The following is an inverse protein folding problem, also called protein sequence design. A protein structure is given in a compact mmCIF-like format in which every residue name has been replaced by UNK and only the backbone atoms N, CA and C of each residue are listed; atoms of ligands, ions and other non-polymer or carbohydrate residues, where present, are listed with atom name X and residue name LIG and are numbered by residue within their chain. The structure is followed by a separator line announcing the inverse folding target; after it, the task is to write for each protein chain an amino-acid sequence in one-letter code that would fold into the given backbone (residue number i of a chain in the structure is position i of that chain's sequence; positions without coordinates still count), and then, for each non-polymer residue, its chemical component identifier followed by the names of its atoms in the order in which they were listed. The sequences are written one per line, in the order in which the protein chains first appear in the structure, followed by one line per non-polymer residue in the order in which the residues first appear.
data_IF_833651676882
#
_entry.id   IF_833651676882
#
_cell.length_a   1.000
_cell.length_b   1.000
_cell.length_c   1.000
_cell.angle_alpha   90.00
_cell.angle_beta   90.00
_cell.angle_gamma   90.00
#
_symmetry.space_group_name_H-M   'P 1'
#
loop_
_entity.id
_entity.type
_entity.pdbx_description
1 polymer ?
#
# COMPACT_ATOMS: atom_id res chain seq x y z
N UNK A 1 -4.76 -19.15 13.53
CA UNK A 1 -5.70 -18.88 12.56
C UNK A 1 -5.24 -17.87 11.25
N UNK A 2 -5.52 -18.64 9.99
CA UNK A 2 -4.87 -17.75 9.06
C UNK A 2 -5.30 -16.28 8.99
N UNK A 3 -4.36 -15.55 8.46
CA UNK A 3 -4.56 -14.07 8.69
C UNK A 3 -5.64 -13.84 7.12
N UNK A 4 -6.50 -13.36 7.52
CA UNK A 4 -7.56 -12.36 5.90
C UNK A 4 -6.98 -10.82 5.68
N UNK A 5 -7.33 -10.93 4.54
CA UNK A 5 -6.87 -9.74 3.64
C UNK A 5 -7.83 -8.76 4.38
N UNK A 6 -7.35 -7.21 4.84
CA UNK A 6 -8.43 -6.39 5.29
C UNK A 6 -8.79 -5.10 4.00
N UNK A 7 -10.14 -4.99 4.16
CA UNK A 7 -10.41 -3.84 3.73
C UNK A 7 -10.14 -2.76 4.22
N UNK A 8 -9.44 -1.45 3.40
CA UNK A 8 -9.40 -0.25 4.08
C UNK A 8 -9.71 1.09 3.32
N UNK A 9 -10.67 1.85 3.82
CA UNK A 9 -11.13 3.01 3.64
C UNK A 9 -10.19 4.24 4.24
N UNK A 10 -9.31 5.10 2.83
CA UNK A 10 -8.96 6.11 3.62
C UNK A 10 -9.73 7.38 3.05
N UNK A 11 -9.81 8.08 3.86
CA UNK A 11 -10.72 9.82 3.55
C UNK A 11 -9.55 10.79 4.01
N UNK A 12 -9.07 11.46 2.64
CA UNK A 12 -8.31 12.36 2.94
C UNK A 12 -9.29 14.15 3.15
N UNK A 13 -9.11 14.58 4.07
CA UNK A 13 -10.20 15.70 4.59
C UNK A 13 -9.57 16.74 3.71
N UNK A 14 -10.17 17.50 3.20
CA UNK A 14 -9.97 19.14 2.87
C UNK A 14 -10.79 19.08 1.41
N UNK A 15 -10.43 20.09 0.65
CA UNK A 15 -11.14 20.16 -0.86
C UNK A 15 -9.87 20.16 -1.86
N UNK A 16 -8.52 19.67 -2.12
CA UNK A 16 -7.64 18.95 -2.54
C UNK A 16 -7.75 17.73 -2.70
N UNK A 17 -7.52 17.51 -4.31
CA UNK A 17 -7.98 16.61 -5.11
C UNK A 17 -6.51 16.23 -4.99
N UNK A 18 -6.36 14.56 -4.24
CA UNK A 18 -4.78 13.78 -4.33
C UNK A 18 -4.73 12.64 -5.38
N UNK A 19 -3.67 12.40 -5.88
CA UNK A 19 -3.34 11.38 -6.75
C UNK A 19 -2.46 10.58 -5.44
N UNK A 20 -2.52 8.88 -5.92
CA UNK A 20 -1.73 8.42 -5.40
C UNK A 20 -0.23 8.12 -6.77
N UNK A 21 0.93 8.56 -6.17
CA UNK A 21 2.03 8.63 -7.31
C UNK A 21 3.17 7.28 -6.71
N UNK A 22 2.81 6.93 -5.48
CA UNK A 22 3.84 5.75 -5.58
C UNK A 22 2.88 4.82 -4.52
N UNK A 23 2.94 3.77 -4.50
CA UNK A 23 2.64 2.61 -3.60
C UNK A 23 3.35 1.76 -3.65
N UNK A 24 4.25 1.36 -1.94
CA UNK A 24 5.17 0.41 -1.73
C UNK A 24 4.70 -0.47 -1.24
N UNK A 25 4.29 -1.96 -0.82
CA UNK A 25 4.34 -2.99 -0.43
C UNK A 25 5.70 -3.65 0.40
N UNK A 26 5.52 -4.17 1.65
CA UNK A 26 6.42 -5.34 2.29
C UNK A 26 5.28 -5.99 2.28
N UNK A 27 5.32 -7.38 2.12
CA UNK A 27 4.49 -8.97 2.69
C UNK A 27 5.76 -9.91 2.42
N UNK A 28 5.09 -10.89 2.91
CA UNK A 28 5.63 -12.29 2.38
C UNK A 28 4.23 -13.71 2.62
N UNK A 29 3.99 -14.51 1.66
CA UNK A 29 3.50 -15.57 1.77
C UNK A 29 3.61 -16.45 2.85
N UNK A 30 4.80 -16.68 3.79
CA UNK A 30 5.55 -17.14 4.53
C UNK A 30 5.32 -16.03 5.79
N UNK A 31 4.59 -15.64 7.19
CA UNK A 31 5.19 -15.06 8.16
C UNK A 31 6.27 -15.07 9.05
N UNK A 32 6.87 -16.27 8.94
CA UNK A 32 8.16 -16.17 9.08
C UNK A 32 9.29 -15.99 8.39
N UNK A 33 9.11 -15.93 7.28
CA UNK A 33 10.23 -15.43 6.33
C UNK A 33 10.68 -14.46 6.37
N UNK A 34 12.06 -14.86 6.81
CA UNK A 34 13.29 -13.61 6.92
C UNK A 34 14.10 -13.97 5.75
N UNK A 35 15.30 -12.82 5.38
CA UNK A 35 16.50 -12.21 4.80
C UNK A 35 17.72 -12.88 5.50
N UNK A 36 18.13 -13.93 4.43
CA UNK A 36 20.03 -14.05 4.86
C UNK A 36 20.70 -14.02 4.27
N UNK A 37 22.23 -14.56 4.46
CA UNK A 37 23.33 -13.99 3.84
C UNK A 37 22.50 -14.21 2.17
N UNK A 38 22.66 -15.89 1.70
CA UNK A 38 22.41 -15.95 1.01
C UNK A 38 20.89 -15.50 0.13
N UNK A 39 19.90 -15.18 0.56
CA UNK A 39 18.94 -14.83 -0.17
C UNK A 39 18.66 -13.44 0.74
N UNK A 40 18.95 -12.13 0.43
CA UNK A 40 18.89 -10.87 0.86
C UNK A 40 17.52 -10.55 0.71
N UNK A 41 16.87 -10.75 -0.17
CA UNK A 41 15.55 -10.03 -1.08
C UNK A 41 14.46 -10.85 -0.84
N UNK A 42 14.51 -11.85 -0.05
CA UNK A 42 13.18 -12.52 -0.08
C UNK A 42 11.68 -11.77 0.74
N UNK A 43 12.17 -11.00 1.86
CA UNK A 43 11.37 -10.12 2.15
C UNK A 43 11.81 -8.52 2.18
N UNK A 44 10.98 -7.76 0.82
CA UNK A 44 11.67 -6.76 0.74
C UNK A 44 10.51 -5.72 0.06
N UNK A 45 10.36 -4.26 0.24
CA UNK A 45 9.09 -3.39 -0.50
C UNK A 45 9.31 -3.82 -1.66
N UNK A 46 8.61 -3.73 -2.18
CA UNK A 46 8.14 -4.40 -3.79
C UNK A 46 6.90 -3.12 -4.15
N UNK A 47 6.64 -2.63 -5.68
CA UNK A 47 6.22 -1.45 -6.49
C UNK A 47 4.83 -2.49 -6.50
N UNK A 48 3.41 -1.82 -5.90
CA UNK A 48 2.10 -2.57 -5.88
C UNK A 48 1.08 -1.59 -7.05
N UNK A 49 0.11 -1.91 -7.33
CA UNK A 49 -0.38 -1.33 -7.91
C UNK A 49 -1.37 -0.19 -7.30
N UNK A 50 -1.17 0.99 -8.19
CA UNK A 50 -1.09 2.20 -8.01
C UNK A 50 -3.11 2.10 -7.33
N UNK A 51 -3.63 1.86 -6.43
CA UNK A 51 -4.91 3.05 -6.29
C UNK A 51 -5.11 3.86 -6.76
N UNK A 52 -6.43 4.32 -7.27
CA UNK A 52 -7.27 5.70 -7.63
C UNK A 52 -8.13 6.49 -6.78
N UNK A 53 -8.22 7.67 -6.55
CA UNK A 53 -9.33 7.85 -5.72
C UNK A 53 -10.48 8.16 -6.02
N UNK A 54 -11.00 8.19 -5.60
CA UNK A 54 -12.78 8.24 -5.96
C UNK A 54 -13.21 9.62 -6.05
N UNK A 55 -14.15 9.94 -6.59
CA UNK A 55 -14.63 11.79 -7.14
C UNK A 55 -15.06 12.19 -5.42
N UNK A 56 -15.29 11.13 -4.35
CA UNK A 56 -15.15 12.18 -3.20
C UNK A 56 -14.07 12.17 -2.24
N UNK A 57 -12.82 12.09 -2.65
CA UNK A 57 -11.39 11.50 -2.17
C UNK A 57 -11.58 11.02 -1.25
N UNK A 58 -12.13 9.36 -1.40
CA UNK A 58 -11.90 8.40 -0.78
C UNK A 58 -10.76 7.63 -1.27
N UNK A 59 -10.00 6.76 -0.87
CA UNK A 59 -9.34 6.11 -1.55
C UNK A 59 -9.31 4.06 -0.68
N UNK A 60 -10.18 3.51 -1.75
CA UNK A 60 -10.41 2.47 -1.31
C UNK A 60 -9.09 1.11 -1.15
N UNK A 61 -8.55 0.18 -0.47
CA UNK A 61 -7.48 -0.44 -0.78
C UNK A 61 -8.29 -2.06 -0.38
N UNK A 62 -7.48 -3.04 -0.29
CA UNK A 62 -7.81 -4.39 -0.05
C UNK A 62 -6.03 -5.01 0.63
N UNK A 63 -5.90 -4.87 1.93
CA UNK A 63 -4.38 -4.98 1.94
C UNK A 63 -4.17 -6.49 2.40
N UNK A 64 -2.98 -7.73 1.80
CA UNK A 64 -3.27 -9.11 2.25
C UNK A 64 -2.82 -8.86 3.83
N UNK A 65 -2.92 -10.35 4.04
CA UNK A 65 -2.51 -10.34 5.69
C UNK A 65 -1.21 -10.10 6.27
N UNK A 66 -0.61 -9.62 6.99
CA UNK A 66 0.55 -9.11 7.64
C UNK A 66 1.36 -8.53 6.44
N UNK A 67 0.69 -7.32 5.94
CA UNK A 67 1.39 -6.66 5.22
C UNK A 67 1.60 -5.14 5.83
N UNK A 68 2.54 -4.69 5.39
CA UNK A 68 3.08 -3.18 5.08
C UNK A 68 2.82 -2.20 4.42
N UNK A 69 2.31 -1.43 4.18
CA UNK A 69 1.76 -0.37 2.82
C UNK A 69 2.08 1.44 2.90
N UNK A 70 2.83 1.65 2.19
CA UNK A 70 3.58 3.17 1.84
C UNK A 70 2.40 3.77 0.85
N UNK A 71 1.91 4.94 0.92
CA UNK A 71 1.34 5.37 0.27
C UNK A 71 2.12 6.83 -0.21
N UNK A 72 2.63 7.40 -1.15
CA UNK A 72 3.36 9.00 -1.67
C UNK A 72 1.75 9.30 -2.10
N UNK A 73 1.42 10.44 -1.94
CA UNK A 73 0.37 11.28 -2.32
C UNK A 73 0.50 12.65 -3.01
N UNK A 74 0.29 13.00 -4.58
CA UNK A 74 0.06 14.51 -4.58
C UNK A 74 -0.61 15.34 -4.86
N UNK A 75 -0.81 16.24 -4.53
CA UNK A 75 -2.09 16.99 -5.25
C UNK A 75 -2.40 16.48 -6.76
N UNK A 76 -3.25 16.74 -7.32
CA UNK A 76 -3.65 16.36 -9.29
C UNK A 76 -3.20 17.27 -9.45
N UNK A 77 -3.19 18.80 -9.19
CA UNK A 77 -2.76 19.84 -9.68
C UNK A 77 -0.81 20.37 -9.55
N UNK A 78 0.02 19.55 -8.91
CA UNK A 78 1.16 19.60 -8.52
C UNK A 78 1.84 19.17 -10.02
N UNK A 79 2.83 20.05 -10.49
CA UNK A 79 3.44 19.73 -12.00
C UNK A 79 4.34 19.17 -11.81
#
# INVERSE_FOLDING_TARGET
GQATPAAFILEVEGSTRWRVIEHQLLAAPDPHACNGPDQAETVAPRCAPTPSFAADNTLALTLPPLSWHLLRLAPENAT
#
